data_IF_331011095081
#
_entry.id   IF_331011095081
#
_cell.length_a   1.000
_cell.length_b   1.000
_cell.length_c   1.000
_cell.angle_alpha   90.00
_cell.angle_beta   90.00
_cell.angle_gamma   90.00
#
_symmetry.space_group_name_H-M   'P 1'
#
loop_
_entity.id
_entity.type
_entity.pdbx_description
1 polymer ?
#
# COMPACT_ATOMS: atom_id res chain seq x y z
N UNK A 1 34.24 28.08 21.79
CA UNK A 1 33.48 28.59 22.41
C UNK A 1 32.13 29.36 22.56
N UNK A 2 30.92 28.81 22.03
CA UNK A 2 29.87 28.91 21.40
C UNK A 2 28.97 27.92 22.21
N UNK A 3 27.43 28.35 22.73
CA UNK A 3 26.68 27.08 23.24
C UNK A 3 26.04 27.00 22.31
N UNK A 4 25.83 25.83 21.97
CA UNK A 4 24.74 25.18 21.17
C UNK A 4 23.38 25.26 21.85
N UNK A 5 22.84 26.07 21.15
CA UNK A 5 20.87 25.90 21.81
C UNK A 5 20.20 24.93 21.69
N UNK A 6 20.11 24.35 22.86
CA UNK A 6 19.08 22.53 22.59
C UNK A 6 17.85 23.37 21.35
N UNK A 7 17.75 22.27 20.65
CA UNK A 7 16.84 22.02 19.99
C UNK A 7 15.58 21.12 21.13
N UNK A 8 14.57 21.67 21.59
CA UNK A 8 14.34 20.62 21.56
C UNK A 8 13.01 20.84 20.97
N UNK A 9 13.04 19.66 20.61
CA UNK A 9 12.20 19.41 18.70
C UNK A 9 11.04 18.43 19.93
N UNK A 10 9.85 19.17 19.81
CA UNK A 10 8.83 18.32 20.15
C UNK A 10 8.34 17.81 18.84
N UNK A 11 8.13 16.29 19.45
CA UNK A 11 7.61 15.37 18.25
C UNK A 11 6.74 16.24 17.32
N UNK A 12 6.95 16.20 16.06
CA UNK A 12 6.39 16.92 14.96
C UNK A 12 4.99 16.02 14.39
N UNK A 13 5.09 14.84 14.76
CA UNK A 13 3.87 13.84 14.84
C UNK A 13 2.41 14.27 15.55
N UNK A 14 2.77 14.84 16.87
CA UNK A 14 1.59 14.97 18.11
C UNK A 14 0.47 16.06 17.53
N UNK A 15 0.66 16.63 16.34
CA UNK A 15 -0.13 17.82 15.69
C UNK A 15 -1.33 17.70 14.67
N UNK A 16 -0.79 16.33 13.80
CA UNK A 16 -1.81 16.28 12.73
C UNK A 16 -3.01 15.05 12.84
N UNK A 17 -2.97 14.44 13.80
CA UNK A 17 -3.64 13.41 14.33
C UNK A 17 -4.99 13.59 14.77
N UNK A 18 -6.02 14.80 14.52
CA UNK A 18 -7.21 15.09 14.97
C UNK A 18 -8.00 13.26 14.55
N UNK A 19 -7.57 12.42 14.21
CA UNK A 19 -8.25 11.31 13.61
C UNK A 19 -9.68 11.27 13.76
N UNK A 20 -10.36 11.68 13.14
CA UNK A 20 -12.11 10.93 12.76
C UNK A 20 -11.49 9.47 13.56
N UNK A 21 -12.82 9.88 14.91
CA UNK A 21 -13.06 8.28 15.27
C UNK A 21 -13.68 7.59 14.08
N UNK A 22 -12.68 6.80 13.07
CA UNK A 22 -13.74 5.57 12.91
C UNK A 22 -14.40 5.02 13.76
N UNK A 23 -15.75 4.83 13.52
CA UNK A 23 -16.69 4.63 14.59
C UNK A 23 -16.54 2.83 13.78
N UNK A 24 -16.10 1.81 14.52
CA UNK A 24 -16.22 0.62 13.83
C UNK A 24 -17.04 -0.17 14.06
N UNK A 25 -18.27 0.79 13.89
CA UNK A 25 -19.50 0.14 13.53
C UNK A 25 -20.10 -0.13 12.17
N UNK A 26 -19.56 0.74 11.06
CA UNK A 26 -19.75 0.62 9.71
C UNK A 26 -19.24 -0.61 9.04
N UNK A 27 -18.47 -1.16 9.47
CA UNK A 27 -18.36 -2.90 8.93
C UNK A 27 -19.75 -3.83 9.14
N UNK A 28 -20.43 -3.55 7.87
CA UNK A 28 -21.31 -4.05 7.39
C UNK A 28 -20.97 -5.61 7.29
N UNK A 29 -22.31 -6.33 7.54
CA UNK A 29 -22.42 -7.69 7.41
C UNK A 29 -21.54 -8.44 6.45
N UNK A 30 -20.50 -9.24 6.66
CA UNK A 30 -19.15 -9.68 6.98
C UNK A 30 -19.37 -11.39 5.75
N UNK A 31 -20.55 -10.80 4.72
CA UNK A 31 -20.37 -11.58 3.64
C UNK A 31 -20.42 -10.57 2.29
N UNK A 32 -19.63 -10.94 2.08
CA UNK A 32 -18.97 -10.38 0.40
C UNK A 32 -20.26 -10.43 -0.43
N UNK A 33 -21.11 -9.29 -1.35
CA UNK A 33 -21.47 -10.25 -2.45
C UNK A 33 -20.26 -10.13 -3.72
N UNK A 34 -20.99 -10.76 -4.65
CA UNK A 34 -20.19 -11.03 -6.12
C UNK A 34 -20.19 -9.14 -6.91
N UNK A 35 -20.85 -8.32 -6.74
CA UNK A 35 -20.51 -7.23 -7.34
C UNK A 35 -19.63 -6.29 -6.31
N UNK A 36 -19.37 -6.68 -5.18
CA UNK A 36 -18.00 -6.31 -4.54
C UNK A 36 -16.84 -7.50 -4.54
N UNK A 37 -17.00 -8.13 -4.83
CA UNK A 37 -15.86 -9.26 -5.78
C UNK A 37 -15.22 -8.49 -7.37
N UNK A 38 -15.84 -8.02 -7.91
CA UNK A 38 -15.74 -7.37 -9.26
C UNK A 38 -14.89 -6.16 -8.90
N UNK A 39 -15.59 -5.78 -8.00
CA UNK A 39 -14.70 -4.12 -7.39
C UNK A 39 -13.76 -4.55 -6.82
N UNK A 40 -13.26 -5.34 -6.35
CA UNK A 40 -12.18 -5.54 -5.60
C UNK A 40 -10.84 -6.17 -6.77
N UNK A 41 -11.67 -6.87 -7.80
CA UNK A 41 -10.74 -7.48 -8.97
C UNK A 41 -10.14 -6.02 -10.04
N UNK A 42 -11.43 -4.80 -9.84
CA UNK A 42 -11.05 -3.80 -10.91
C UNK A 42 -10.04 -2.70 -10.37
N UNK A 43 -9.95 -3.07 -8.52
CA UNK A 43 -8.62 -2.52 -7.82
C UNK A 43 -7.49 -3.01 -8.28
N UNK A 44 -7.68 -4.29 -7.81
CA UNK A 44 -6.48 -5.15 -7.58
C UNK A 44 -5.77 -5.34 -9.65
N UNK A 45 -6.57 -4.71 -10.50
CA UNK A 45 -6.27 -4.85 -11.88
C UNK A 45 -6.20 -6.36 -12.12
N UNK A 46 -7.29 -6.91 -11.79
CA UNK A 46 -6.78 -8.08 -11.92
C UNK A 46 -8.38 -8.93 -13.11
N UNK A 47 -8.51 -9.17 -13.87
CA UNK A 47 -9.42 -9.86 -14.76
C UNK A 47 -10.04 -11.14 -14.22
N UNK A 48 -11.27 -11.13 -14.23
CA UNK A 48 -12.08 -12.16 -13.55
C UNK A 48 -12.85 -12.40 -14.29
N UNK A 49 -13.30 -14.10 -14.58
CA UNK A 49 -14.58 -14.39 -15.47
C UNK A 49 -15.70 -14.46 -14.18
N UNK A 50 -16.73 -14.63 -15.00
CA UNK A 50 -17.83 -15.09 -13.65
C UNK A 50 -17.58 -16.19 -13.25
N UNK A 51 -16.94 -17.47 -13.23
CA UNK A 51 -17.13 -18.46 -12.98
C UNK A 51 -15.75 -18.50 -11.76
N UNK A 52 -14.68 -17.49 -12.31
CA UNK A 52 -14.04 -17.60 -10.96
C UNK A 52 -14.10 -16.48 -10.30
N UNK A 53 -15.30 -15.52 -10.23
CA UNK A 53 -15.61 -14.68 -9.54
C UNK A 53 -16.90 -14.90 -9.00
N UNK A 54 -17.37 -16.55 -8.91
CA UNK A 54 -18.17 -16.93 -8.01
C UNK A 54 -17.05 -17.91 -6.89
N UNK A 55 -16.22 -18.41 -7.61
CA UNK A 55 -14.99 -19.23 -6.68
C UNK A 55 -14.52 -18.81 -5.39
N UNK A 56 -13.71 -17.69 -6.45
CA UNK A 56 -13.30 -16.68 -5.33
C UNK A 56 -14.15 -15.88 -4.18
N UNK A 57 -15.86 -15.97 -4.51
CA UNK A 57 -16.30 -15.33 -3.64
C UNK A 57 -16.15 -16.31 -2.33
N UNK A 58 -16.93 -17.60 -2.57
CA UNK A 58 -16.69 -18.37 -1.56
C UNK A 58 -14.91 -18.40 -0.58
N UNK A 59 -14.17 -18.48 -1.36
CA UNK A 59 -12.72 -18.71 -0.77
C UNK A 59 -12.68 -17.24 0.11
N UNK A 60 -13.05 -16.14 -0.49
CA UNK A 60 -13.30 -14.82 0.30
C UNK A 60 -13.87 -14.59 1.55
N UNK A 61 -15.20 -15.56 1.54
CA UNK A 61 -15.82 -15.75 2.53
C UNK A 61 -15.39 -16.56 3.34
N UNK A 62 -15.28 -17.62 3.18
CA UNK A 62 -14.21 -18.27 4.62
C UNK A 62 -12.79 -17.66 5.30
N UNK A 63 -12.11 -16.74 4.22
CA UNK A 63 -11.27 -16.05 4.84
C UNK A 63 -11.43 -14.85 5.83
N UNK A 64 -12.58 -14.44 5.62
CA UNK A 64 -13.45 -13.03 6.09
C UNK A 64 -13.94 -14.35 7.68
N UNK A 65 -14.29 -15.31 7.63
CA UNK A 65 -14.65 -16.21 8.74
C UNK A 65 -13.58 -16.36 9.27
N UNK A 66 -12.26 -16.82 8.95
CA UNK A 66 -11.26 -16.83 9.86
C UNK A 66 -10.83 -15.44 10.87
N UNK A 67 -10.66 -14.29 10.13
CA UNK A 67 -10.58 -13.24 10.46
C UNK A 67 -11.83 -12.22 11.58
N UNK A 68 -12.88 -13.24 11.77
CA UNK A 68 -13.91 -13.15 12.65
C UNK A 68 -13.28 -13.24 14.00
N UNK A 69 -13.07 -14.22 13.91
CA UNK A 69 -12.13 -15.47 15.54
C UNK A 69 -11.07 -14.08 15.83
N UNK A 70 -10.53 -13.35 14.84
CA UNK A 70 -9.68 -13.06 15.67
C UNK A 70 -10.31 -11.48 16.57
N UNK A 71 -10.95 -10.99 16.14
CA UNK A 71 -12.46 -9.63 16.69
C UNK A 71 -12.74 -9.88 17.74
N UNK A 72 -12.41 -11.10 18.25
CA UNK A 72 -13.09 -11.38 19.67
C UNK A 72 -12.03 -10.97 20.29
N UNK A 73 -11.02 -10.88 20.35
CA UNK A 73 -9.77 -10.30 21.24
C UNK A 73 -10.31 -8.53 21.61
N UNK A 74 -10.40 -8.34 22.49
CA UNK A 74 -9.89 -7.00 23.29
C UNK A 74 -8.55 -6.25 22.73
N UNK A 75 -8.69 -5.24 22.04
CA UNK A 75 -7.41 -4.39 21.50
C UNK A 75 -7.53 -3.08 21.54
N UNK A 76 -8.87 -2.77 22.80
CA UNK A 76 -8.55 -1.42 23.37
C UNK A 76 -7.32 -1.10 24.13
N UNK A 77 -6.84 0.17 23.63
CA UNK A 77 -5.67 0.83 24.39
C UNK A 77 -4.50 0.02 23.52
N UNK A 78 -4.40 -1.12 23.00
CA UNK A 78 -3.02 -1.20 22.07
C UNK A 78 -2.99 -0.62 21.28
N UNK A 79 -1.57 0.15 21.05
CA UNK A 79 -1.14 0.54 19.82
C UNK A 79 -0.58 -0.21 18.50
N UNK A 80 -0.96 0.18 17.57
CA UNK A 80 -0.84 -0.80 15.64
C UNK A 80 0.65 -0.74 16.03
N UNK A 81 0.81 -2.14 15.66
CA UNK A 81 2.70 -2.69 15.31
C UNK A 81 2.93 -2.57 13.64
N UNK A 82 3.68 -1.55 13.14
CA UNK A 82 4.20 -1.75 11.80
C UNK A 82 4.81 -2.02 11.52
N UNK A 83 5.96 -2.46 12.22
CA UNK A 83 7.51 -3.03 12.18
C UNK A 83 7.81 -3.67 13.21
N UNK A 84 7.90 -4.68 13.16
CA UNK A 84 8.24 -5.70 14.37
C UNK A 84 9.60 -5.21 15.29
N UNK A 85 10.41 -4.25 14.69
CA UNK A 85 11.62 -3.51 15.68
C UNK A 85 11.32 -1.87 15.57
N UNK A 86 11.84 -1.15 16.71
CA UNK A 86 12.08 0.06 16.94
C UNK A 86 13.13 0.67 16.03
N UNK A 87 12.61 1.08 14.71
CA UNK A 87 13.46 1.37 14.16
C UNK A 87 13.50 3.05 13.96
N UNK A 88 14.31 3.78 13.84
CA UNK A 88 14.41 5.15 13.70
C UNK A 88 14.49 5.14 12.26
N UNK A 89 13.79 6.26 11.42
CA UNK A 89 14.56 6.71 10.26
C UNK A 89 15.35 7.32 9.77
N UNK A 90 15.95 6.47 9.03
CA UNK A 90 17.22 6.27 8.19
C UNK A 90 17.10 7.68 7.26
N UNK A 91 18.38 8.44 7.59
CA UNK A 91 18.34 9.23 6.22
C UNK A 91 18.83 8.76 5.34
N UNK A 92 18.82 9.34 4.24
CA UNK A 92 20.02 8.97 2.95
C UNK A 92 20.47 10.58 2.53
N UNK A 93 21.40 10.74 2.20
CA UNK A 93 22.46 11.59 1.73
C UNK A 93 21.80 11.85 0.89
N UNK A 94 21.56 13.52 0.34
CA UNK A 94 21.71 14.07 -0.53
C UNK A 94 22.76 14.19 -1.85
N UNK A 95 22.72 13.30 -2.69
CA UNK A 95 24.16 12.95 -3.55
C UNK A 95 23.33 12.41 -4.88
N UNK A 96 23.66 13.00 -5.92
CA UNK A 96 23.67 11.96 -6.87
C UNK A 96 24.67 10.92 -7.62
N UNK A 97 24.00 9.88 -7.63
CA UNK A 97 24.67 9.08 -7.75
C UNK A 97 24.51 7.87 -9.24
N UNK A 98 24.07 8.95 -10.21
CA UNK A 98 23.97 8.84 -11.67
C UNK A 98 25.16 8.51 -12.12
N UNK A 99 25.73 8.01 -12.69
CA UNK A 99 27.31 7.46 -13.98
C UNK A 99 26.42 6.95 -15.22
N UNK A 100 26.85 6.80 -16.27
CA UNK A 100 26.94 6.51 -17.39
C UNK A 100 25.58 6.10 -18.24
N UNK A 101 24.72 7.46 -18.75
CA UNK A 101 23.15 7.48 -18.77
C UNK A 101 22.67 6.51 -19.81
N UNK A 102 23.59 6.39 -20.98
CA UNK A 102 23.52 5.40 -22.04
C UNK A 102 23.69 4.16 -21.70
N UNK A 103 24.75 3.57 -21.01
CA UNK A 103 24.40 2.23 -20.67
C UNK A 103 23.66 1.61 -19.91
N UNK A 104 23.01 2.71 -18.93
CA UNK A 104 21.46 2.28 -18.38
C UNK A 104 20.76 2.23 -18.71
N UNK A 105 20.36 2.80 -19.64
CA UNK A 105 19.13 3.05 -20.42
C UNK A 105 19.07 2.02 -21.52
N UNK A 106 20.10 1.20 -22.00
CA UNK A 106 20.10 -0.09 -22.82
C UNK A 106 19.79 -0.89 -21.79
N UNK A 107 20.20 -1.13 -20.58
CA UNK A 107 20.14 -2.18 -19.92
C UNK A 107 18.65 -2.33 -19.20
N UNK A 108 18.19 -1.28 -19.04
CA UNK A 108 16.60 -1.20 -18.36
C UNK A 108 15.54 -1.44 -19.68
N UNK A 109 15.88 -1.17 -20.87
CA UNK A 109 14.74 -1.34 -22.36
C UNK A 109 14.97 -2.72 -22.81
N UNK A 110 16.05 -3.55 -21.96
CA UNK A 110 16.33 -5.20 -22.81
C UNK A 110 15.40 -5.94 -22.36
N UNK A 111 14.77 -5.26 -21.18
CA UNK A 111 13.57 -6.59 -20.50
C UNK A 111 12.66 -5.82 -20.68
N UNK A 112 11.89 -4.57 -21.39
CA UNK A 112 10.82 -3.65 -21.94
C UNK A 112 10.47 -4.80 -22.71
N UNK A 113 8.72 -5.10 -22.57
CA UNK A 113 7.70 -5.56 -23.50
C UNK A 113 8.03 -5.01 -24.91
N UNK A 114 8.09 -3.52 -25.05
CA UNK A 114 8.17 -2.63 -26.11
C UNK A 114 8.40 -1.45 -25.93
N UNK A 115 9.28 -0.61 -26.54
CA UNK A 115 10.50 0.24 -26.32
C UNK A 115 10.93 0.61 -27.38
N UNK A 116 10.73 2.20 -28.05
CA UNK A 116 11.19 2.76 -29.37
C UNK A 116 11.74 3.68 -28.92
N UNK A 117 12.31 4.52 -29.37
CA UNK A 117 13.52 6.13 -29.27
C UNK A 117 13.70 6.55 -27.76
N UNK A 118 13.87 5.58 -27.12
CA UNK A 118 14.16 5.69 -25.72
C UNK A 118 12.93 5.71 -24.81
N UNK A 119 11.95 5.42 -24.97
CA UNK A 119 10.75 5.28 -24.48
C UNK A 119 10.24 4.10 -24.18
N UNK A 120 9.40 3.80 -23.48
CA UNK A 120 8.17 2.42 -23.32
C UNK A 120 7.14 2.96 -23.52
N UNK A 121 6.40 1.92 -24.46
CA UNK A 121 4.70 2.05 -25.32
C UNK A 121 4.27 1.57 -24.55
N UNK A 122 3.33 2.26 -24.06
CA UNK A 122 2.20 1.75 -23.76
C UNK A 122 1.01 2.27 -24.50
N UNK A 123 -0.36 1.65 -24.56
CA UNK A 123 -1.07 1.44 -25.16
C UNK A 123 -2.06 2.61 -24.63
N UNK A 124 -2.22 3.65 -25.98
CA UNK A 124 -2.41 4.72 -25.58
C UNK A 124 -4.23 4.69 -24.90
N UNK A 125 -4.80 5.06 -24.09
CA UNK A 125 -6.31 5.15 -23.61
C UNK A 125 -6.94 6.49 -24.60
N UNK A 126 -8.01 6.01 -25.00
CA UNK A 126 -8.47 6.92 -26.00
C UNK A 126 -10.15 6.72 -25.85
N UNK A 127 -10.53 7.25 -25.19
CA UNK A 127 -12.13 7.25 -25.13
C UNK A 127 -13.28 8.01 -26.16
#
# INVERSE_FOLDING_TARGET
MAPSRGCGGKNFYDTLYGSPVYHLSDFVTMSLTLDQVHRIAHLARIEVDETEARSTLGQLNEIFGLIETMQAIDTQGVAPMAHAQDLAQRLRPDCVTENDQLAWRSAFQAIAPEAEAGLYLVPRVIE
#
